data_IF_529836789305
#
_entry.id   IF_529836789305
#
_cell.length_a   1.000
_cell.length_b   1.000
_cell.length_c   1.000
_cell.angle_alpha   90.00
_cell.angle_beta   90.00
_cell.angle_gamma   90.00
#
_symmetry.space_group_name_H-M   'P 1'
#
loop_
_entity.id
_entity.type
_entity.pdbx_description
1 polymer ?
#
# COMPACT_ATOMS: atom_id res chain seq x y z
N UNK A 1 -0.13 -1.19 -10.73
CA UNK A 1 -0.88 -2.74 -10.78
C UNK A 1 0.54 -3.55 -10.47
N UNK A 2 0.34 -4.32 -9.57
CA UNK A 2 1.67 -5.03 -9.24
C UNK A 2 1.56 -6.02 -10.50
N UNK A 3 3.20 -6.11 -10.57
CA UNK A 3 3.48 -7.03 -12.02
C UNK A 3 4.59 -7.77 -11.69
N UNK A 4 4.08 -9.00 -11.11
CA UNK A 4 4.91 -10.09 -10.64
C UNK A 4 5.43 -10.84 -12.03
N UNK A 5 7.05 -11.41 -11.48
CA UNK A 5 7.69 -12.10 -12.56
C UNK A 5 6.99 -13.18 -12.80
N UNK A 6 6.71 -14.29 -12.70
CA UNK A 6 5.68 -15.00 -12.59
C UNK A 6 4.21 -15.26 -12.22
N UNK A 7 3.98 -16.29 -12.80
CA UNK A 7 1.87 -16.58 -12.34
C UNK A 7 2.04 -16.50 -10.78
N UNK A 8 2.99 -17.16 -9.85
CA UNK A 8 2.73 -17.42 -8.39
C UNK A 8 3.39 -16.03 -7.98
N UNK A 9 3.94 -14.78 -8.20
CA UNK A 9 4.07 -14.01 -7.65
C UNK A 9 2.90 -12.80 -7.39
N UNK A 10 1.75 -13.55 -7.30
CA UNK A 10 0.46 -12.82 -7.19
C UNK A 10 -0.06 -12.85 -5.26
N UNK A 11 1.06 -13.01 -4.54
CA UNK A 11 0.18 -13.58 -3.39
C UNK A 11 1.15 -12.01 -2.12
N UNK A 12 2.00 -11.50 -3.11
CA UNK A 12 2.88 -10.61 -2.52
C UNK A 12 2.35 -9.06 -2.75
N UNK A 13 2.13 -8.43 -1.98
CA UNK A 13 1.08 -7.44 -2.30
C UNK A 13 2.09 -6.06 -0.92
N UNK A 14 1.70 -5.24 -2.36
CA UNK A 14 2.32 -3.98 -1.49
C UNK A 14 1.19 -3.16 -1.03
N UNK A 15 0.94 -2.61 -0.10
CA UNK A 15 -0.53 -1.72 0.69
C UNK A 15 0.09 -0.31 1.00
N UNK A 16 -0.59 0.35 0.51
CA UNK A 16 -0.53 1.73 1.13
C UNK A 16 -1.01 1.99 2.67
N UNK A 17 -0.56 2.82 3.64
CA UNK A 17 -0.95 3.05 4.81
C UNK A 17 -1.03 4.38 5.13
N UNK A 18 -1.65 5.36 5.85
CA UNK A 18 -1.90 6.45 6.16
C UNK A 18 -1.60 6.57 7.57
N UNK A 19 -1.00 7.66 8.06
CA UNK A 19 -0.54 8.02 9.17
C UNK A 19 -1.49 7.49 10.73
N UNK A 20 -2.54 7.07 10.41
CA UNK A 20 -3.16 6.50 11.45
C UNK A 20 -2.52 4.71 11.64
N UNK A 21 -2.26 4.30 10.47
CA UNK A 21 -2.23 2.70 9.97
C UNK A 21 -3.44 2.17 9.69
N UNK A 22 -4.37 2.55 8.97
CA UNK A 22 -5.54 2.55 7.88
C UNK A 22 -5.03 1.95 7.01
N UNK A 23 -5.43 1.21 6.14
CA UNK A 23 -5.41 1.05 4.76
C UNK A 23 -5.78 2.00 3.57
N UNK A 24 -4.59 2.72 3.04
CA UNK A 24 -5.33 3.39 2.20
C UNK A 24 -6.29 2.78 0.85
N UNK A 25 -7.23 2.66 0.35
CA UNK A 25 -7.52 2.01 -0.45
C UNK A 25 -7.10 2.50 -1.98
N UNK A 26 -6.41 1.85 -2.94
CA UNK A 26 -5.77 2.53 -4.40
C UNK A 26 -6.91 3.05 -5.17
N UNK A 27 -7.75 1.73 -5.39
CA UNK A 27 -9.12 2.07 -6.25
C UNK A 27 -10.07 2.50 -5.94
N UNK A 28 -9.83 3.50 -4.56
CA UNK A 28 -11.20 3.70 -3.81
C UNK A 28 -11.66 4.62 -4.48
N UNK A 29 -12.98 5.64 -4.39
CA UNK A 29 -13.30 7.39 -4.60
C UNK A 29 -12.20 7.90 -4.04
N UNK A 30 -11.89 9.76 -4.65
CA UNK A 30 -11.18 10.55 -4.26
C UNK A 30 -11.53 10.89 -2.91
N UNK A 31 -12.66 11.04 -2.29
CA UNK A 31 -13.39 11.08 -0.84
C UNK A 31 -11.89 10.13 0.33
N UNK A 32 -12.29 8.64 0.18
CA UNK A 32 -11.62 7.74 0.21
C UNK A 32 -9.72 7.80 0.28
N UNK A 33 -9.15 8.50 -0.44
CA UNK A 33 -8.12 9.31 -0.67
C UNK A 33 -7.21 10.41 -0.46
N UNK A 34 -8.49 11.11 0.17
CA UNK A 34 -8.23 13.06 0.67
C UNK A 34 -7.73 12.87 2.23
N UNK A 35 -6.51 13.31 2.03
CA UNK A 35 -6.06 13.50 3.87
C UNK A 35 -5.23 15.16 3.51
N UNK A 36 -5.98 14.86 5.01
CA UNK A 36 -5.86 16.46 5.48
C UNK A 36 -4.63 16.68 6.57
N UNK A 37 -3.86 17.57 7.02
CA UNK A 37 -2.97 17.96 7.91
C UNK A 37 -3.32 19.19 8.48
N UNK A 38 -4.36 19.21 9.95
CA UNK A 38 -4.21 20.26 10.16
C UNK A 38 -3.16 21.31 10.56
N UNK A 39 -2.98 21.97 9.71
CA UNK A 39 -1.48 22.89 10.19
C UNK A 39 -1.86 24.25 10.76
N UNK A 40 -1.83 24.61 12.09
CA UNK A 40 -1.49 25.64 12.89
C UNK A 40 0.22 26.35 12.96
N UNK A 41 0.74 26.23 11.81
CA UNK A 41 2.01 26.63 11.61
C UNK A 41 2.61 27.15 9.96
N UNK A 42 4.39 27.20 10.57
CA UNK A 42 4.98 27.21 8.88
C UNK A 42 4.65 26.32 8.34
N UNK A 43 4.94 24.63 8.58
CA UNK A 43 4.86 23.36 7.85
C UNK A 43 3.76 22.60 8.08
N UNK A 44 3.10 21.78 7.21
CA UNK A 44 2.51 20.97 6.87
C UNK A 44 2.98 19.50 6.53
N UNK A 45 2.76 18.56 7.03
CA UNK A 45 3.25 17.23 6.96
C UNK A 45 1.88 16.12 6.51
N UNK A 46 2.15 15.23 5.45
CA UNK A 46 1.34 13.98 5.21
C UNK A 46 2.21 12.44 5.19
N UNK A 47 1.90 11.88 6.34
CA UNK A 47 2.89 10.71 5.97
C UNK A 47 1.82 9.74 5.86
N UNK A 48 3.08 8.95 4.90
CA UNK A 48 2.32 7.67 4.88
C UNK A 48 3.56 6.33 4.99
N UNK A 49 2.57 5.21 5.36
CA UNK A 49 3.67 4.01 5.25
C UNK A 49 2.84 2.90 3.87
N UNK A 50 4.53 1.88 3.29
CA UNK A 50 4.77 1.52 2.38
C UNK A 50 4.49 0.13 3.48
N UNK A 51 3.77 -1.07 3.00
CA UNK A 51 4.06 -1.83 3.61
C UNK A 51 3.79 -3.46 3.07
N UNK A 52 4.02 -4.43 2.89
CA UNK A 52 4.15 -5.77 2.75
C UNK A 52 2.54 -6.23 2.96
N UNK A 53 2.02 -6.45 2.48
CA UNK A 53 0.36 -6.89 2.38
C UNK A 53 0.60 -8.51 2.35
N UNK A 54 0.55 -9.93 3.48
CA UNK A 54 0.93 -10.62 3.05
C UNK A 54 -0.51 -11.47 2.65
N UNK A 55 -0.69 -12.61 2.03
CA UNK A 55 -1.74 -13.30 1.76
C UNK A 55 -2.86 -13.62 3.06
N UNK A 56 -3.80 -13.73 2.93
CA UNK A 56 -5.10 -13.75 3.97
C UNK A 56 -4.95 -15.09 4.74
N UNK A 57 -4.05 -16.37 4.34
CA UNK A 57 -4.00 -17.48 4.64
C UNK A 57 -2.34 -17.59 5.00
N UNK A 58 -2.12 -18.40 5.82
CA UNK A 58 -0.93 -18.89 6.19
C UNK A 58 -0.30 -20.17 5.32
N UNK A 59 -1.28 -20.66 5.03
CA UNK A 59 -1.56 -21.73 3.78
C UNK A 59 -1.19 -21.17 2.43
N UNK A 60 -1.19 -20.35 1.98
CA UNK A 60 -0.81 -19.94 0.55
C UNK A 60 0.50 -19.20 0.44
N UNK A 61 1.58 -20.20 0.07
CA UNK A 61 2.51 -20.03 -0.15
C UNK A 61 3.50 -18.96 -0.72
N UNK A 62 4.27 -18.00 0.07
CA UNK A 62 4.53 -16.93 -0.53
C UNK A 62 6.12 -17.24 -1.79
N UNK A 63 5.68 -17.06 -2.99
CA UNK A 63 6.78 -17.77 -3.59
C UNK A 63 8.04 -16.69 -3.29
N UNK A 64 9.39 -17.29 -3.40
CA UNK A 64 10.13 -16.73 -3.22
C UNK A 64 11.04 -16.02 -4.74
N UNK A 65 11.19 -14.55 -4.42
CA UNK A 65 11.61 -13.80 -5.66
C UNK A 65 11.77 -12.06 -4.79
N UNK A 66 12.12 -11.91 -5.88
CA UNK A 66 12.20 -10.25 -5.90
C UNK A 66 10.98 -9.38 -6.49
N UNK A 67 10.24 -9.22 -5.46
CA UNK A 67 8.75 -8.20 -6.00
C UNK A 67 8.99 -6.73 -5.46
N UNK A 68 8.60 -6.56 -7.25
CA UNK A 68 8.69 -4.80 -7.36
C UNK A 68 7.45 -4.42 -7.77
N UNK A 69 6.97 -3.14 -6.86
CA UNK A 69 5.20 -2.77 -7.10
C UNK A 69 6.25 -0.88 -6.95
N UNK A 70 4.89 -0.47 -8.09
CA UNK A 70 4.90 1.17 -8.50
C UNK A 70 3.43 1.70 -8.14
N UNK A 71 3.67 2.74 -7.22
CA UNK A 71 3.00 3.13 -6.53
C UNK A 71 2.84 4.53 -7.99
N UNK A 72 1.00 4.94 -8.18
CA UNK A 72 1.54 6.33 -9.00
C UNK A 72 -0.09 7.03 -8.54
N UNK A 73 0.05 8.30 -8.29
CA UNK A 73 -0.63 9.10 -7.50
C UNK A 73 -0.94 9.96 -9.24
#
# INVERSE_FOLDING_TARGET
MNTGSTENDTNARVALFDSTGELVPLNGNDTDRTFSSDVAGDSGSLEFSLKYDGPASMDDAISAGAFNATLSF
#
